data_IF_491731555184
#
_entry.id   IF_491731555184
#
_cell.length_a   1.000
_cell.length_b   1.000
_cell.length_c   1.000
_cell.angle_alpha   90.00
_cell.angle_beta   90.00
_cell.angle_gamma   90.00
#
_symmetry.space_group_name_H-M   'P 1'
#
loop_
_entity.id
_entity.type
_entity.pdbx_description
1 polymer ?
#
# COMPACT_ATOMS: atom_id res chain seq x y z
N UNK A 1 19.65 -5.88 -21.19
CA UNK A 1 18.22 -5.71 -21.37
C UNK A 1 18.16 -4.29 -22.30
N UNK A 2 17.13 -4.34 -22.32
CA UNK A 2 16.08 -2.99 -23.02
C UNK A 2 14.99 -2.35 -21.72
N UNK A 3 14.94 -1.28 -20.67
CA UNK A 3 14.20 -0.61 -19.78
C UNK A 3 12.94 0.02 -21.06
N UNK A 4 13.22 0.27 -21.35
CA UNK A 4 12.20 0.98 -22.40
C UNK A 4 11.75 2.10 -21.75
N UNK A 5 12.46 2.98 -20.68
CA UNK A 5 11.75 4.19 -19.70
C UNK A 5 10.40 4.99 -20.03
N UNK A 6 10.84 5.49 -21.32
CA UNK A 6 9.76 6.47 -22.54
C UNK A 6 9.07 6.12 -23.03
N UNK A 7 8.15 4.71 -23.09
CA UNK A 7 7.55 3.96 -24.30
C UNK A 7 6.45 3.93 -23.84
N UNK A 8 4.70 4.16 -23.59
CA UNK A 8 3.85 3.56 -23.08
C UNK A 8 4.01 2.21 -23.04
N UNK A 9 3.03 2.01 -21.65
CA UNK A 9 3.11 0.96 -20.83
C UNK A 9 1.66 0.14 -21.34
N UNK A 10 1.70 -1.15 -22.28
CA UNK A 10 0.98 -1.43 -22.64
C UNK A 10 0.13 -2.61 -21.59
N UNK A 11 -1.32 -2.52 -21.66
CA UNK A 11 -2.52 -3.12 -20.37
C UNK A 11 -1.98 -4.42 -19.88
N UNK A 12 -1.40 -5.56 -20.75
CA UNK A 12 -0.89 -7.06 -21.01
C UNK A 12 0.36 -6.62 -19.74
N UNK A 13 1.71 -5.95 -20.35
CA UNK A 13 2.79 -5.48 -19.46
C UNK A 13 2.31 -4.95 -18.15
N UNK A 14 1.39 -3.97 -17.55
CA UNK A 14 1.34 -4.06 -16.41
C UNK A 14 0.63 -4.63 -15.67
N UNK A 15 -0.43 -5.70 -16.34
CA UNK A 15 -1.20 -6.83 -15.36
C UNK A 15 0.43 -7.73 -14.96
N UNK A 16 0.98 -8.27 -15.86
CA UNK A 16 2.32 -8.79 -15.87
C UNK A 16 3.29 -7.96 -14.78
N UNK A 17 3.46 -6.99 -14.51
CA UNK A 17 3.74 -6.36 -13.37
C UNK A 17 3.09 -6.57 -11.73
N UNK A 18 2.11 -6.36 -12.13
CA UNK A 18 0.92 -6.29 -11.11
C UNK A 18 1.19 -7.84 -10.34
N UNK A 19 1.24 -8.83 -11.35
CA UNK A 19 0.80 -10.55 -10.95
C UNK A 19 1.94 -10.77 -10.58
N UNK A 20 3.34 -10.42 -10.68
CA UNK A 20 4.85 -10.14 -9.97
C UNK A 20 5.09 -9.66 -9.07
N UNK A 21 4.60 -8.45 -8.99
CA UNK A 21 4.45 -8.17 -7.85
C UNK A 21 3.24 -8.34 -6.34
N UNK A 22 2.76 -8.91 -7.01
CA UNK A 22 1.58 -10.02 -5.30
C UNK A 22 1.97 -11.17 -5.53
N UNK A 23 3.28 -11.56 -5.87
CA UNK A 23 3.89 -12.91 -5.84
C UNK A 23 2.73 -14.51 -6.10
N UNK A 24 1.76 -13.81 -7.38
CA UNK A 24 0.76 -14.66 -7.69
C UNK A 24 1.46 -15.65 -8.48
N UNK A 25 2.68 -15.97 -9.11
CA UNK A 25 3.22 -16.94 -9.70
C UNK A 25 3.09 -17.95 -8.78
N UNK A 26 3.60 -17.46 -7.38
CA UNK A 26 3.73 -19.20 -6.38
C UNK A 26 2.24 -19.83 -6.08
N UNK A 27 1.36 -18.91 -6.28
CA UNK A 27 0.07 -19.32 -6.02
C UNK A 27 -0.66 -20.72 -7.25
N UNK A 28 -0.56 -21.97 -6.73
CA UNK A 28 -0.89 -23.05 -7.96
C UNK A 28 -2.18 -22.89 -8.45
N UNK A 29 -3.14 -22.03 -8.81
CA UNK A 29 -4.50 -22.00 -8.93
C UNK A 29 -4.68 -21.90 -10.53
N UNK A 30 -5.41 -22.46 -11.49
CA UNK A 30 -5.45 -22.15 -12.63
C UNK A 30 -6.70 -21.07 -12.59
N UNK A 31 -6.76 -20.11 -13.16
CA UNK A 31 -7.41 -19.29 -13.27
C UNK A 31 -8.45 -19.07 -14.55
N UNK A 32 -9.19 -19.24 -14.78
CA UNK A 32 -10.37 -19.30 -16.24
C UNK A 32 -10.09 -17.83 -16.92
N UNK A 33 -9.46 -17.85 -18.05
CA UNK A 33 -9.34 -16.76 -18.52
C UNK A 33 -10.75 -15.95 -19.07
N UNK A 34 -10.62 -14.54 -18.63
CA UNK A 34 -11.87 -14.32 -18.76
C UNK A 34 -12.10 -13.57 -20.47
N UNK A 35 -11.02 -13.45 -20.63
CA UNK A 35 -11.39 -12.32 -22.53
C UNK A 35 -10.39 -13.26 -23.41
N UNK A 36 -11.46 -12.56 -24.60
CA UNK A 36 -11.12 -13.60 -25.72
C UNK A 36 -10.21 -12.96 -26.62
N UNK A 37 -9.60 -12.20 -26.01
CA UNK A 37 -8.25 -11.87 -26.76
C UNK A 37 -6.75 -12.14 -25.96
N UNK A 38 -7.25 -12.42 -25.00
CA UNK A 38 -5.56 -12.85 -23.81
C UNK A 38 -5.23 -14.18 -24.14
N UNK A 39 -5.68 -15.19 -24.61
CA UNK A 39 -5.51 -16.64 -24.85
C UNK A 39 -4.35 -16.96 -25.55
N UNK A 40 -3.69 -17.62 -24.99
CA UNK A 40 -2.41 -17.56 -25.93
C UNK A 40 -1.03 -16.38 -25.54
N UNK A 41 -1.31 -15.52 -25.18
CA UNK A 41 -0.68 -14.72 -24.80
C UNK A 41 -0.13 -14.62 -23.66
N UNK A 42 1.46 -14.25 -22.82
CA UNK A 42 2.22 -14.00 -22.23
C UNK A 42 1.27 -13.56 -20.79
N UNK A 43 0.82 -12.49 -21.22
CA UNK A 43 0.04 -11.96 -20.26
C UNK A 43 -1.72 -12.42 -19.22
N UNK A 44 -1.50 -13.54 -20.27
CA UNK A 44 -3.08 -14.62 -19.93
C UNK A 44 -3.00 -14.66 -18.46
N UNK A 45 -2.28 -15.42 -17.83
CA UNK A 45 -2.50 -15.92 -16.83
C UNK A 45 -2.46 -15.04 -15.79
N UNK A 46 -1.67 -13.79 -15.57
CA UNK A 46 -1.35 -12.33 -15.38
C UNK A 46 -2.85 -11.96 -15.10
N UNK A 47 -3.11 -11.52 -16.05
CA UNK A 47 -4.54 -11.01 -16.36
C UNK A 47 -5.84 -12.34 -15.88
N UNK A 48 -5.87 -13.66 -15.96
CA UNK A 48 -6.79 -14.19 -15.48
C UNK A 48 -6.62 -13.65 -13.89
N UNK A 49 -5.54 -14.24 -13.25
CA UNK A 49 -5.83 -13.60 -11.60
C UNK A 49 -6.09 -12.30 -11.47
N UNK A 50 -5.23 -11.17 -12.36
CA UNK A 50 -5.84 -10.32 -11.71
C UNK A 50 -7.70 -9.52 -11.54
N UNK A 51 -8.45 -10.27 -12.64
CA UNK A 51 -9.47 -10.28 -12.93
C UNK A 51 -10.39 -10.74 -11.99
N UNK A 52 -9.69 -12.18 -12.00
CA UNK A 52 -10.77 -12.99 -10.60
C UNK A 52 -11.13 -12.56 -9.29
N UNK A 53 -9.46 -11.46 -9.17
CA UNK A 53 -9.50 -10.51 -7.47
C UNK A 53 -10.49 -8.62 -8.16
N UNK A 54 -11.21 -8.64 -9.22
CA UNK A 54 -11.41 -7.51 -9.65
C UNK A 54 -10.70 -6.23 -9.63
N UNK A 55 -9.20 -6.71 -9.77
CA UNK A 55 -8.23 -5.45 -9.89
C UNK A 55 -8.45 -5.13 -11.39
N UNK A 56 -8.50 -6.16 -12.23
CA UNK A 56 -8.22 -6.05 -13.64
C UNK A 56 -9.75 -5.82 -14.61
N UNK A 57 -10.12 -5.36 -15.52
CA UNK A 57 -11.53 -5.03 -15.70
C UNK A 57 -11.49 -5.15 -17.43
N UNK A 58 -12.00 -5.90 -18.37
CA UNK A 58 -12.07 -5.59 -19.40
C UNK A 58 -13.16 -4.95 -20.21
N UNK A 59 -13.36 -4.70 -21.31
CA UNK A 59 -14.69 -3.86 -22.16
C UNK A 59 -15.54 -4.45 -21.99
N UNK A 60 -16.79 -3.68 -22.57
CA UNK A 60 -17.82 -4.22 -22.62
C UNK A 60 -18.30 -5.38 -23.63
N UNK A 61 -17.41 -5.25 -24.62
CA UNK A 61 -17.32 -6.30 -25.71
C UNK A 61 -16.83 -7.32 -25.38
N UNK A 62 -16.11 -8.00 -24.40
CA UNK A 62 -15.40 -8.88 -23.74
C UNK A 62 -14.08 -9.23 -23.95
N UNK A 63 -13.29 -7.79 -24.27
CA UNK A 63 -12.16 -7.99 -24.26
C UNK A 63 -11.57 -7.42 -23.64
N UNK A 64 -9.72 -7.67 -23.73
CA UNK A 64 -9.38 -6.78 -22.42
C UNK A 64 -8.12 -5.90 -23.17
N UNK A 65 -8.09 -6.35 -24.53
CA UNK A 65 -6.76 -4.93 -25.52
C UNK A 65 -5.37 -5.17 -24.63
N UNK A 66 -4.81 -6.22 -24.94
CA UNK A 66 -3.62 -6.56 -23.96
C UNK A 66 -1.98 -5.44 -24.62
N UNK A 67 -2.28 -5.32 -26.01
CA UNK A 67 -1.44 -4.75 -26.71
C UNK A 67 -1.59 -3.05 -26.52
N UNK A 68 -2.91 -2.78 -26.12
CA UNK A 68 -3.52 -1.33 -25.87
C UNK A 68 -2.39 -0.37 -24.72
N UNK A 69 -1.91 0.85 -24.82
CA UNK A 69 -1.70 1.49 -23.96
C UNK A 69 -2.46 1.91 -22.67
N UNK A 70 -1.99 1.94 -21.66
CA UNK A 70 -2.98 2.54 -20.81
C UNK A 70 -2.93 3.77 -20.22
N UNK A 71 -3.68 4.28 -19.76
CA UNK A 71 -3.87 6.03 -19.98
C UNK A 71 -3.46 6.36 -18.31
N UNK A 72 -3.32 7.38 -17.81
CA UNK A 72 -2.83 7.44 -16.66
C UNK A 72 -3.83 7.34 -15.72
N UNK A 73 -5.22 8.15 -16.10
CA UNK A 73 -6.20 7.78 -15.08
C UNK A 73 -6.43 6.25 -14.84
N UNK A 74 -6.63 5.73 -15.90
CA UNK A 74 -7.24 4.11 -15.53
C UNK A 74 -5.80 3.51 -14.63
N UNK A 75 -4.32 3.86 -14.75
CA UNK A 75 -3.29 3.30 -14.21
C UNK A 75 -3.70 3.58 -12.12
N UNK A 76 -4.38 5.34 -12.14
CA UNK A 76 -3.90 5.57 -10.83
C UNK A 76 -5.71 4.21 -9.90
N UNK A 77 -6.08 4.40 -11.06
CA UNK A 77 -7.61 3.32 -10.63
C UNK A 77 -6.80 2.38 -10.04
N UNK A 78 -5.80 1.24 -10.97
CA UNK A 78 -5.78 0.43 -11.06
C UNK A 78 -4.60 0.08 -9.65
N UNK A 79 -3.82 1.21 -9.04
CA UNK A 79 -2.57 1.06 -8.15
C UNK A 79 -3.82 1.14 -6.89
N UNK A 80 -4.76 1.76 -6.64
CA UNK A 80 -5.90 1.30 -5.49
C UNK A 80 -6.67 0.17 -5.24
N UNK A 81 -7.14 -0.55 -6.68
CA UNK A 81 -7.59 -1.47 -6.75
C UNK A 81 -5.92 -2.82 -6.44
N UNK A 82 -5.13 -3.03 -6.51
CA UNK A 82 -4.18 -3.74 -6.41
C UNK A 82 -3.81 -3.46 -4.80
N UNK A 83 -3.78 -2.33 -3.83
CA UNK A 83 -3.86 -2.44 -2.72
C UNK A 83 -5.64 -2.55 -1.61
N UNK A 84 -6.63 -3.01 -3.02
CA UNK A 84 -7.94 -3.48 -2.07
C UNK A 84 -8.20 -2.38 -0.93
N UNK A 85 -7.75 -0.57 -1.62
CA UNK A 85 -7.90 0.58 -1.00
C UNK A 85 -9.06 1.53 -1.90
N UNK A 86 -9.87 1.70 -1.02
CA UNK A 86 -10.75 2.69 -1.40
C UNK A 86 -9.82 4.02 -1.76
N UNK A 87 -10.72 5.48 -2.38
CA UNK A 87 -9.73 6.48 -2.78
C UNK A 87 -9.91 7.45 -1.40
N UNK A 88 -9.10 8.02 -1.25
CA UNK A 88 -9.33 9.23 -0.35
C UNK A 88 -10.93 9.92 -0.34
N UNK A 89 -11.51 9.74 -0.02
CA UNK A 89 -12.67 10.41 0.13
C UNK A 89 -13.33 12.17 0.64
N UNK A 90 -12.03 12.84 0.64
CA UNK A 90 -12.28 14.20 1.01
C UNK A 90 -10.82 14.64 0.68
N UNK A 91 -10.55 15.54 -0.30
CA UNK A 91 -9.48 16.30 -0.24
C UNK A 91 -9.60 17.74 -0.42
N UNK A 92 -8.69 18.85 0.07
CA UNK A 92 -8.86 20.27 -0.37
C UNK A 92 -8.52 21.03 -1.78
N UNK A 93 -9.03 21.88 -1.87
CA UNK A 93 -8.75 22.55 -3.56
C UNK A 93 -7.31 22.44 -3.85
N UNK A 94 -5.98 22.12 -3.31
CA UNK A 94 -4.54 22.20 -3.26
C UNK A 94 -4.46 21.01 -3.84
N UNK A 95 -5.35 20.17 -3.99
CA UNK A 95 -5.15 18.44 -4.78
C UNK A 95 -5.87 18.31 -5.94
N UNK A 96 -6.57 19.37 -6.45
CA UNK A 96 -7.47 19.18 -7.39
C UNK A 96 -6.61 20.02 -8.41
N UNK A 97 -6.32 19.40 -10.33
CA UNK A 97 -5.79 19.27 -11.22
C UNK A 97 -7.06 19.79 -12.25
N UNK A 98 -6.71 21.49 -12.87
CA UNK A 98 -7.74 21.87 -13.72
C UNK A 98 -8.37 20.91 -15.19
N UNK A 99 -7.45 19.93 -15.21
CA UNK A 99 -7.74 19.43 -15.96
C UNK A 99 -8.61 18.10 -15.85
N UNK A 100 -9.07 17.68 -14.65
CA UNK A 100 -9.66 16.73 -13.67
C UNK A 100 -11.24 17.16 -13.36
N UNK A 101 -12.03 17.46 -14.32
CA UNK A 101 -13.17 18.02 -13.94
C UNK A 101 -13.98 17.39 -13.14
N UNK A 102 -14.77 18.10 -12.13
CA UNK A 102 -15.39 17.56 -11.35
C UNK A 102 -16.46 16.20 -11.79
N UNK A 103 -16.72 15.24 -11.11
CA UNK A 103 -17.45 13.89 -12.00
C UNK A 103 -16.93 13.02 -12.67
N UNK A 104 -15.36 13.22 -13.18
CA UNK A 104 -14.32 12.63 -14.10
C UNK A 104 -14.97 10.90 -13.46
N UNK A 105 -15.05 10.19 -13.79
CA UNK A 105 -14.76 8.45 -13.98
C UNK A 105 -13.85 8.13 -12.97
N UNK A 106 -12.44 8.52 -13.16
CA UNK A 106 -11.29 8.91 -12.42
C UNK A 106 -10.82 9.55 -11.08
N UNK A 107 -12.00 10.49 -11.14
CA UNK A 107 -11.27 11.95 -10.01
C UNK A 107 -10.73 11.85 -8.62
N UNK A 108 -11.66 10.92 -8.26
CA UNK A 108 -11.10 10.78 -6.55
C UNK A 108 -9.89 9.57 -6.43
N UNK A 109 -10.18 8.61 -7.39
CA UNK A 109 -8.30 8.12 -7.62
C UNK A 109 -7.62 8.65 -7.78
N UNK A 110 -7.26 9.82 -9.09
CA UNK A 110 -6.33 10.81 -9.43
C UNK A 110 -6.25 11.84 -7.67
N UNK A 111 -6.95 12.15 -7.64
CA UNK A 111 -6.69 13.11 -6.10
C UNK A 111 -5.86 12.21 -4.97
N UNK A 112 -6.57 11.06 -4.86
CA UNK A 112 -6.14 10.10 -3.80
C UNK A 112 -4.56 9.60 -4.19
N UNK A 113 -4.32 9.40 -5.54
CA UNK A 113 -2.84 8.80 -5.66
C UNK A 113 -1.61 10.29 -5.46
N UNK A 114 -2.48 11.75 -5.69
CA UNK A 114 -1.62 12.64 -5.24
C UNK A 114 -1.61 13.27 -4.01
N UNK A 115 -2.29 12.88 -3.01
CA UNK A 115 -2.67 12.95 -1.38
C UNK A 115 -1.35 11.82 -1.13
N UNK A 116 -1.46 10.44 -1.16
CA UNK A 116 -0.75 9.37 -1.39
C UNK A 116 0.68 9.50 -1.58
N UNK A 117 1.23 10.16 -2.69
CA UNK A 117 2.66 10.98 -3.46
C UNK A 117 2.78 9.63 -4.19
N UNK A 118 2.00 9.26 -4.77
CA UNK A 118 2.08 7.92 -5.78
C UNK A 118 2.18 8.78 -7.31
N UNK A 119 1.37 9.60 -7.74
CA UNK A 119 1.34 10.05 -8.86
C UNK A 119 1.18 11.86 -8.32
N UNK A 120 1.88 12.43 -9.25
CA UNK A 120 1.69 13.43 -8.97
C UNK A 120 1.75 14.73 -10.76
N UNK A 121 1.38 15.60 -10.76
CA UNK A 121 0.72 16.50 -11.99
C UNK A 121 2.33 16.76 -12.81
N UNK A 122 1.95 17.34 -14.31
CA UNK A 122 3.06 17.35 -14.96
C UNK A 122 3.63 18.60 -13.92
N UNK A 123 5.00 19.57 -14.93
CA UNK A 123 5.51 20.86 -14.40
C UNK A 123 4.63 21.95 -14.82
N UNK A 124 3.75 21.63 -15.92
CA UNK A 124 2.64 22.38 -16.16
C UNK A 124 1.45 22.55 -15.34
N UNK A 125 0.98 21.88 -14.51
CA UNK A 125 0.34 21.83 -12.91
C UNK A 125 -1.02 20.89 -13.63
N UNK A 126 -0.83 20.20 -14.59
CA UNK A 126 -2.31 19.36 -14.95
C UNK A 126 -1.62 17.78 -14.77
N UNK A 127 -2.87 16.71 -14.54
CA UNK A 127 -2.52 15.45 -14.50
C UNK A 127 -2.35 14.60 -15.71
N UNK A 128 -3.13 15.33 -17.03
CA UNK A 128 -3.06 14.66 -18.44
C UNK A 128 -3.44 13.32 -18.38
N UNK A 129 -4.80 12.50 -17.70
CA UNK A 129 -5.46 11.64 -17.31
C UNK A 129 -5.69 10.95 -18.47
N UNK A 130 -5.88 11.31 -19.78
CA UNK A 130 -6.21 10.26 -20.75
C UNK A 130 -4.83 10.49 -21.51
N UNK A 131 -3.87 10.97 -21.24
CA UNK A 131 -1.97 10.62 -21.44
C UNK A 131 -2.07 9.02 -21.43
N UNK A 132 -1.25 8.43 -22.37
CA UNK A 132 -0.53 7.12 -21.95
C UNK A 132 0.48 7.29 -20.86
N UNK A 133 0.31 6.46 -19.85
CA UNK A 133 1.84 6.24 -18.94
C UNK A 133 2.83 5.62 -19.70
N UNK A 134 4.02 6.15 -18.92
CA UNK A 134 5.12 5.47 -19.79
C UNK A 134 5.44 4.51 -19.01
N UNK A 135 6.57 3.34 -19.35
CA UNK A 135 6.64 2.50 -18.27
C UNK A 135 7.50 3.27 -16.95
N UNK A 136 8.28 4.43 -17.53
CA UNK A 136 9.18 4.95 -16.08
C UNK A 136 8.50 5.90 -15.07
N UNK A 137 7.17 6.10 -15.07
CA UNK A 137 5.95 7.09 -14.89
C UNK A 137 5.64 5.77 -13.68
N UNK A 138 5.46 4.49 -14.30
CA UNK A 138 4.30 3.51 -13.54
C UNK A 138 5.13 2.90 -12.66
N UNK A 139 6.57 2.52 -12.80
CA UNK A 139 7.10 1.79 -12.06
C UNK A 139 7.62 3.01 -10.65
N UNK A 140 7.85 4.34 -11.02
CA UNK A 140 7.83 5.57 -9.89
C UNK A 140 7.07 4.96 -9.17
N UNK A 141 5.69 5.41 -9.66
CA UNK A 141 4.52 5.57 -8.73
C UNK A 141 4.35 4.18 -8.20
N UNK A 142 4.94 2.72 -8.58
CA UNK A 142 4.66 1.62 -8.35
C UNK A 142 5.70 1.49 -7.05
N UNK A 143 6.94 2.42 -7.37
CA UNK A 143 8.08 2.15 -5.95
C UNK A 143 7.67 2.93 -4.93
N UNK A 144 7.06 4.52 -4.78
CA UNK A 144 6.09 5.16 -4.32
C UNK A 144 5.03 4.56 -3.56
N UNK A 145 4.24 3.80 -3.99
CA UNK A 145 3.06 3.42 -3.71
C UNK A 145 3.69 1.64 -2.77
N UNK A 146 4.66 1.28 -2.88
CA UNK A 146 5.30 0.30 -2.25
C UNK A 146 6.45 1.36 -0.54
N UNK A 147 6.59 2.32 -0.65
CA UNK A 147 7.37 2.77 0.15
C UNK A 147 8.86 2.76 -0.30
N UNK A 148 9.31 2.19 -1.32
CA UNK A 148 10.69 1.85 -1.68
C UNK A 148 11.13 3.33 -2.46
N UNK A 149 12.84 3.70 -1.22
CA UNK A 149 13.16 4.84 -1.31
C UNK A 149 14.08 4.65 -2.70
N UNK A 150 14.47 6.08 -3.34
CA UNK A 150 15.22 6.58 -4.25
C UNK A 150 16.20 6.79 -3.44
N UNK A 151 17.09 6.38 -2.58
CA UNK A 151 18.36 6.89 -1.45
C UNK A 151 19.70 6.43 -3.37
N UNK A 152 20.15 7.82 -3.70
CA UNK A 152 20.82 7.72 -4.95
C UNK A 152 22.48 7.46 -4.39
N UNK A 153 22.34 7.16 -2.94
CA UNK A 153 23.87 7.17 -3.16
C UNK A 153 24.15 6.00 -3.01
N UNK A 154 23.38 4.67 -3.07
CA UNK A 154 23.68 3.48 -3.76
C UNK A 154 23.72 3.12 -5.53
N UNK A 155 23.47 3.97 -5.41
CA UNK A 155 22.99 3.91 -6.90
C UNK A 155 24.54 3.61 -7.98
N UNK A 156 25.47 4.59 -7.63
CA UNK A 156 26.99 4.51 -8.02
C UNK A 156 28.09 3.27 -8.46
N UNK A 157 27.64 2.09 -7.34
CA UNK A 157 28.05 1.12 -7.29
C UNK A 157 27.45 -0.11 -7.95
N UNK A 158 26.27 0.51 -8.49
CA UNK A 158 25.68 -0.45 -9.27
C UNK A 158 25.90 -0.49 -11.08
N UNK A 159 26.13 -1.66 -11.46
CA UNK A 159 26.14 -2.16 -12.91
C UNK A 159 24.73 -2.14 -13.70
N UNK A 160 24.41 -0.12 -14.59
CA UNK A 160 23.56 -0.71 -15.06
C UNK A 160 23.16 -1.65 -16.30
N UNK A 161 22.18 -2.66 -15.70
CA UNK A 161 21.96 -3.85 -16.70
C UNK A 161 21.26 -3.50 -18.25
N UNK A 162 20.62 -2.20 -17.92
CA UNK A 162 20.10 -1.41 -19.24
C UNK A 162 20.75 -1.02 -20.28
N UNK A 163 20.87 -1.34 -21.33
CA UNK A 163 21.68 -0.28 -22.61
C UNK A 163 20.97 1.41 -23.02
N UNK A 164 19.42 0.93 -22.79
CA UNK A 164 18.41 2.27 -23.14
C UNK A 164 18.04 3.18 -22.16
N UNK A 165 19.03 2.76 -20.80
CA UNK A 165 18.43 3.66 -19.60
C UNK A 165 20.05 4.70 -19.45
N UNK A 166 19.90 5.95 -19.59
CA UNK A 166 20.78 6.37 -19.54
C UNK A 166 21.16 7.36 -17.61
N UNK A 167 22.16 7.16 -17.09
CA UNK A 167 22.30 7.48 -16.23
C UNK A 167 21.66 9.08 -15.34
N UNK A 168 21.49 9.81 -16.49
CA UNK A 168 20.95 10.88 -16.82
C UNK A 168 18.85 10.81 -16.10
N UNK A 169 18.67 10.00 -17.05
CA UNK A 169 17.64 9.90 -16.79
C UNK A 169 16.55 9.94 -15.56
N UNK A 170 15.41 10.68 -15.15
CA UNK A 170 15.07 10.81 -14.17
C UNK A 170 14.45 9.93 -13.44
N UNK A 171 13.92 8.73 -13.92
CA UNK A 171 13.66 7.54 -13.42
C UNK A 171 15.04 6.77 -12.83
N UNK A 172 16.12 6.94 -12.98
CA UNK A 172 17.35 5.99 -13.30
C UNK A 172 17.22 5.19 -12.37
N UNK A 173 17.00 5.84 -10.67
CA UNK A 173 17.14 5.26 -9.38
C UNK A 173 15.63 4.18 -9.83
N UNK A 174 14.91 4.56 -10.00
CA UNK A 174 13.57 4.20 -9.96
C UNK A 174 13.38 2.48 -10.52
N UNK A 175 13.56 2.58 -12.38
CA UNK A 175 13.82 1.51 -12.99
C UNK A 175 15.11 0.40 -12.34
N UNK A 176 16.24 0.54 -11.92
CA UNK A 176 17.14 -0.08 -11.75
C UNK A 176 16.54 -0.64 -9.73
N UNK A 177 15.82 0.24 -9.17
CA UNK A 177 15.31 -0.53 -8.07
C UNK A 177 13.88 -1.30 -8.10
N UNK A 178 13.16 -1.10 -9.18
CA UNK A 178 12.38 -2.44 -9.80
C UNK A 178 12.41 -3.30 -10.15
N UNK A 179 13.83 -3.42 -10.87
CA UNK A 179 14.43 -4.31 -11.72
C UNK A 179 15.19 -5.36 -10.37
N UNK A 180 15.15 -4.93 -9.42
CA UNK A 180 15.73 -5.88 -8.65
C UNK A 180 17.34 -5.89 -8.48
N UNK A 181 18.25 -4.72 -8.97
CA UNK A 181 19.65 -4.44 -9.42
C UNK A 181 19.80 -3.69 -8.58
N UNK A 182 19.24 -2.50 -7.80
CA UNK A 182 19.79 -2.08 -5.97
C UNK A 182 18.89 -3.53 -5.40
N UNK A 183 20.27 -3.73 -5.03
CA UNK A 183 20.21 -5.06 -4.05
C UNK A 183 18.86 -3.86 -2.73
N UNK A 184 17.55 -4.46 -2.56
CA UNK A 184 17.30 -3.92 -1.32
C UNK A 184 18.07 -4.08 -0.17
N UNK A 185 18.86 -3.33 0.06
CA UNK A 185 19.44 -2.96 2.05
C UNK A 185 18.17 -3.18 2.44
N UNK A 186 17.21 -3.19 1.96
CA UNK A 186 16.04 -4.09 2.42
C UNK A 186 15.94 -5.35 2.57
N UNK A 187 16.96 -6.05 1.91
CA UNK A 187 17.19 -7.33 2.45
C UNK A 187 18.17 -6.60 3.67
N UNK A 188 17.18 -5.99 4.85
CA UNK A 188 17.83 -6.14 5.68
C UNK A 188 19.08 -7.46 6.05
N UNK A 189 20.15 -7.37 6.05
CA UNK A 189 20.81 -8.69 5.90
C UNK A 189 20.34 -9.61 6.86
N UNK A 190 20.13 -11.00 6.45
CA UNK A 190 19.77 -11.89 7.58
C UNK A 190 19.77 -11.97 8.61
N UNK A 191 21.39 -11.45 9.11
CA UNK A 191 21.48 -10.74 9.99
C UNK A 191 20.67 -9.79 11.36
N UNK A 192 19.97 -9.26 10.71
CA UNK A 192 18.96 -8.72 11.81
C UNK A 192 18.12 -9.25 12.06
N UNK A 193 17.39 -10.27 11.22
CA UNK A 193 16.54 -11.64 11.81
C UNK A 193 17.06 -12.30 13.10
N UNK A 194 18.24 -12.90 13.10
CA UNK A 194 18.87 -13.17 14.30
C UNK A 194 19.19 -11.97 15.98
N UNK A 195 19.18 -11.19 15.34
CA UNK A 195 19.21 -10.22 16.57
C UNK A 195 17.91 -9.51 16.76
N UNK A 196 16.59 -9.92 16.15
CA UNK A 196 15.52 -9.70 16.65
C UNK A 196 14.75 -10.32 18.01
N UNK A 197 14.47 -9.74 18.75
CA UNK A 197 13.24 -10.29 19.77
C UNK A 197 12.81 -11.18 19.44
N UNK A 198 13.07 -12.60 20.03
CA UNK A 198 12.08 -13.99 19.67
C UNK A 198 10.61 -13.75 19.35
N UNK A 199 10.15 -14.12 18.73
CA UNK A 199 8.41 -14.22 18.81
C UNK A 199 8.11 -12.95 18.13
N UNK A 200 8.71 -11.92 17.97
CA UNK A 200 8.29 -10.74 17.14
C UNK A 200 6.98 -11.06 16.18
N UNK A 201 6.20 -10.28 17.00
CA UNK A 201 4.38 -10.39 15.63
C UNK A 201 4.27 -9.42 14.83
N UNK A 202 5.37 -8.10 15.04
CA UNK A 202 5.16 -6.86 13.78
C UNK A 202 6.59 -6.34 13.81
N UNK A 203 7.13 -5.66 13.47
CA UNK A 203 7.75 -5.26 13.05
C UNK A 203 7.93 -3.82 11.85
N UNK A 204 8.81 -2.73 12.01
CA UNK A 204 8.42 -1.66 11.09
C UNK A 204 9.59 -0.89 10.99
N UNK A 205 10.65 -0.65 10.35
CA UNK A 205 11.63 0.34 9.81
C UNK A 205 11.35 1.58 9.09
N UNK A 206 11.55 2.78 10.20
CA UNK A 206 11.25 4.21 9.01
C UNK A 206 12.41 4.75 8.90
N UNK A 207 13.50 3.63 8.92
CA UNK A 207 14.42 4.15 7.64
C UNK A 207 15.81 3.13 7.77
N UNK A 208 16.88 3.19 7.28
CA UNK A 208 18.09 1.90 7.16
C UNK A 208 18.61 1.51 8.80
N UNK A 209 18.39 2.57 9.88
CA UNK A 209 19.03 2.79 10.94
C UNK A 209 18.06 2.63 12.12
N UNK A 210 16.70 3.24 11.69
CA UNK A 210 15.48 3.00 12.50
C UNK A 210 14.69 2.39 12.99
N UNK A 211 14.12 1.25 13.66
CA UNK A 211 13.24 0.45 13.66
C UNK A 211 12.48 -0.07 15.05
N UNK A 212 11.36 -0.20 14.78
CA UNK A 212 10.71 -0.93 15.85
C UNK A 212 10.02 -2.54 15.78
N UNK A 213 9.84 -2.99 16.81
CA UNK A 213 9.44 -4.45 16.81
C UNK A 213 8.83 -4.65 18.11
N UNK A 214 7.51 -5.46 17.98
CA UNK A 214 6.88 -6.27 19.03
C UNK A 214 6.84 -7.72 19.08
N UNK A 215 7.65 -7.96 20.63
CA UNK A 215 7.30 -9.26 20.68
C UNK A 215 6.89 -9.55 21.87
N UNK A 216 5.97 -10.56 22.04
CA UNK A 216 5.33 -10.57 23.38
C UNK A 216 5.01 -9.66 24.14
N UNK A 217 4.17 -8.48 23.45
CA UNK A 217 3.31 -7.66 24.40
C UNK A 217 4.40 -6.88 24.91
N UNK A 218 5.48 -6.08 24.11
CA UNK A 218 6.98 -5.77 24.53
C UNK A 218 7.06 -5.05 23.17
N UNK A 219 7.35 -3.55 23.15
CA UNK A 219 8.21 -3.02 21.97
C UNK A 219 9.71 -2.64 22.03
N UNK A 220 10.11 -2.78 21.13
CA UNK A 220 11.73 -2.62 21.29
C UNK A 220 12.06 -1.86 20.32
N UNK A 221 12.99 -0.88 20.26
CA UNK A 221 13.67 0.08 19.31
C UNK A 221 15.03 -0.01 18.74
N UNK A 222 15.46 -0.11 17.76
CA UNK A 222 16.92 -0.09 16.70
C UNK A 222 17.25 1.00 16.32
N UNK A 223 18.39 1.48 16.32
CA UNK A 223 19.17 2.90 16.05
C UNK A 223 20.04 1.99 15.15
N UNK A 224 20.76 1.06 14.62
CA UNK A 224 21.73 0.48 14.16
C UNK A 224 21.24 -0.32 13.49
N UNK A 225 20.11 -0.19 12.59
CA UNK A 225 19.60 -1.38 11.80
C UNK A 225 19.43 -3.05 12.06
N UNK A 226 19.02 -2.96 13.44
CA UNK A 226 18.88 -4.23 14.14
C UNK A 226 19.75 -5.00 14.41
N UNK A 227 21.15 -4.20 14.77
CA UNK A 227 21.92 -4.83 15.09
C UNK A 227 22.21 -5.26 16.53
N UNK A 228 21.28 -4.34 17.73
CA UNK A 228 20.87 -4.46 18.81
C UNK A 228 19.45 -3.64 19.36
N UNK A 229 18.54 -4.11 19.92
CA UNK A 229 17.76 -4.20 20.22
C UNK A 229 17.03 -3.47 21.60
N UNK A 230 16.66 -2.28 22.01
CA UNK A 230 16.23 -1.42 23.22
C UNK A 230 14.93 -1.59 24.08
N UNK A 231 14.84 -2.08 25.23
CA UNK A 231 12.99 -1.94 25.43
C UNK A 231 12.86 -0.48 25.12
N UNK A 232 11.47 -0.35 24.53
CA UNK A 232 11.14 0.97 24.64
C UNK A 232 9.40 0.74 25.66
N UNK A 233 9.24 1.65 26.47
CA UNK A 233 7.82 1.79 27.09
C UNK A 233 7.77 0.70 28.35
N UNK A 234 6.37 0.82 28.70
CA UNK A 234 5.82 -0.40 29.46
C UNK A 234 5.24 -1.18 28.64
N UNK A 235 4.99 -2.77 28.61
CA UNK A 235 4.53 -3.52 28.53
C UNK A 235 2.88 -3.32 27.73
N UNK A 236 2.63 -3.93 26.88
CA UNK A 236 1.51 -3.68 25.91
C UNK A 236 0.25 -4.63 26.62
N UNK A 237 -0.58 -4.36 26.54
CA UNK A 237 -1.98 -4.67 27.19
C UNK A 237 -2.99 -5.36 26.04
N UNK A 238 -2.12 -5.57 24.76
CA UNK A 238 -2.47 -6.48 23.94
C UNK A 238 -1.50 -7.47 23.14
N UNK A 239 -1.79 -8.62 21.92
CA UNK A 239 -1.13 -8.79 21.02
C UNK A 239 -1.07 -7.92 20.00
N UNK A 240 0.31 -7.74 19.62
CA UNK A 240 0.17 -6.81 18.26
C UNK A 240 0.16 -7.39 17.07
N UNK A 241 -0.41 -7.11 16.27
CA UNK A 241 -0.59 -7.14 15.08
C UNK A 241 0.04 -6.72 13.97
N UNK A 242 -0.18 -5.50 14.21
CA UNK A 242 0.40 -4.20 12.90
C UNK A 242 1.40 -3.07 14.15
N UNK A 243 2.14 -2.58 12.74
CA UNK A 243 3.22 -1.81 13.85
C UNK A 243 3.89 -0.53 12.60
N UNK A 244 3.45 0.65 12.82
CA UNK A 244 4.32 1.25 11.78
C UNK A 244 4.48 2.76 12.36
N UNK A 245 5.52 3.56 12.14
CA UNK A 245 6.12 4.71 12.72
C UNK A 245 6.10 5.39 11.47
N UNK A 246 5.56 6.45 11.33
CA UNK A 246 5.51 7.85 10.38
C UNK A 246 7.71 8.70 10.42
N UNK A 247 7.54 8.70 12.07
CA UNK A 247 8.86 9.11 13.05
C UNK A 247 9.50 8.30 13.80
N UNK A 248 10.62 8.54 13.80
CA UNK A 248 10.98 8.43 15.34
C UNK A 248 10.07 8.74 16.45
N UNK A 249 8.80 9.64 16.51
CA UNK A 249 7.95 9.90 17.66
C UNK A 249 7.02 9.47 17.44
N UNK A 250 6.87 9.57 16.25
CA UNK A 250 5.41 9.15 15.71
C UNK A 250 4.94 8.30 15.07
N UNK A 251 4.08 7.13 16.04
CA UNK A 251 3.81 5.69 15.44
C UNK A 251 1.76 5.25 15.44
N UNK A 252 1.78 4.17 14.93
CA UNK A 252 0.86 3.76 15.25
C UNK A 252 0.82 2.02 15.16
N UNK A 253 0.21 1.32 16.32
CA UNK A 253 0.06 0.17 16.81
C UNK A 253 -1.30 -0.31 16.75
N UNK A 254 -1.53 -1.43 15.69
CA UNK A 254 -2.90 -2.48 15.82
C UNK A 254 -2.68 -3.89 16.73
N UNK A 255 -3.45 -3.70 17.47
CA UNK A 255 -3.51 -5.23 18.42
C UNK A 255 -4.59 -5.81 18.60
N UNK A 256 -4.81 -6.86 19.65
CA UNK A 256 -6.01 -7.65 19.94
C UNK A 256 -5.45 -8.10 21.47
N UNK A 257 -7.34 -8.56 22.11
CA UNK A 257 -7.08 -9.08 23.22
C UNK A 257 -8.15 -9.91 23.85
N UNK A 258 -8.27 -10.47 24.95
CA UNK A 258 -9.41 -11.75 24.70
C UNK A 258 -10.70 -10.49 24.80
N UNK A 259 -10.78 -9.45 25.11
CA UNK A 259 -12.00 -8.61 25.53
C UNK A 259 -12.19 -7.77 23.99
N UNK A 260 -11.13 -7.40 23.15
CA UNK A 260 -11.08 -6.75 22.03
C UNK A 260 -10.76 -7.12 21.15
N UNK A 261 -11.09 -7.42 19.68
CA UNK A 261 -10.61 -7.81 18.09
C UNK A 261 -10.00 -6.89 17.46
N UNK A 262 -9.80 -5.67 18.01
CA UNK A 262 -9.18 -4.45 17.23
C UNK A 262 -9.13 -3.50 18.89
N UNK A 263 -7.46 -3.00 18.95
CA UNK A 263 -7.30 -1.90 20.05
C UNK A 263 -6.04 -1.49 19.03
N UNK A 264 -6.42 0.04 18.71
CA UNK A 264 -5.55 0.70 17.86
C UNK A 264 -5.07 1.81 18.85
N UNK A 265 -3.52 1.72 18.81
CA UNK A 265 -2.79 3.05 19.77
C UNK A 265 -2.20 3.93 18.96
N UNK A 266 -1.98 5.00 19.45
CA UNK A 266 -1.02 6.01 18.78
C UNK A 266 -0.11 6.62 19.77
N UNK A 267 1.09 6.37 19.73
CA UNK A 267 2.28 6.89 20.26
C UNK A 267 2.57 8.73 19.61
N UNK A 268 3.23 9.44 20.34
CA UNK A 268 3.89 10.76 19.90
C UNK A 268 5.25 10.84 20.27
N UNK A 269 5.74 9.79 21.63
CA UNK A 269 6.98 9.77 21.82
C UNK A 269 7.82 8.61 21.48
N UNK A 270 7.85 8.14 20.16
CA UNK A 270 8.46 7.10 20.14
C UNK A 270 8.08 5.86 20.22
N UNK A 271 6.72 5.34 21.48
CA UNK A 271 6.19 4.41 22.16
C UNK A 271 6.55 4.12 23.43
N UNK A 272 6.81 5.19 24.37
CA UNK A 272 6.89 5.35 25.45
C UNK A 272 5.84 5.26 25.68
N UNK A 273 4.84 6.07 25.81
CA UNK A 273 3.35 5.77 25.69
C UNK A 273 2.33 5.75 24.90
N UNK A 274 1.30 5.51 25.31
CA UNK A 274 0.20 4.81 24.04
C UNK A 274 -1.40 5.52 24.50
N UNK A 275 -1.13 6.46 23.51
CA UNK A 275 -3.18 6.69 23.56
C UNK A 275 -3.87 6.01 22.86
N UNK A 276 -5.30 5.41 22.95
CA UNK A 276 -6.19 4.33 22.72
C UNK A 276 -6.93 5.15 21.45
N UNK A 277 -7.29 5.11 20.10
CA UNK A 277 -7.79 5.87 19.29
C UNK A 277 -9.01 5.33 19.22
N UNK A 278 -9.70 4.77 19.77
CA UNK A 278 -10.92 3.62 19.73
C UNK A 278 -11.38 4.06 21.43
N UNK A 279 -10.95 5.01 22.34
CA UNK A 279 -11.65 4.93 23.50
C UNK A 279 -12.68 5.77 23.59
N UNK A 280 -12.58 6.73 22.63
CA UNK A 280 -13.98 7.32 22.94
C UNK A 280 -14.74 7.28 21.67
N UNK A 281 -16.18 8.31 22.00
CA UNK A 281 -17.09 7.91 20.66
C UNK A 281 -16.56 8.70 19.33
N UNK A 282 -15.95 10.10 19.65
CA UNK A 282 -15.68 10.79 18.82
C UNK A 282 -14.86 10.62 18.00
N UNK A 283 -13.41 9.47 18.88
CA UNK A 283 -12.12 9.06 18.24
C UNK A 283 -12.85 7.64 17.11
N UNK A 284 -13.58 6.85 17.94
CA UNK A 284 -14.50 5.91 17.17
C UNK A 284 -14.84 6.24 15.86
N UNK A 285 -15.61 6.86 16.19
CA UNK A 285 -16.47 8.15 14.77
C UNK A 285 -15.63 8.36 13.57
N UNK A 286 -14.17 8.71 14.15
CA UNK A 286 -13.37 8.56 12.71
C UNK A 286 -12.86 7.88 12.08
N UNK A 287 -12.71 6.42 12.86
CA UNK A 287 -12.23 5.16 12.21
C UNK A 287 -13.25 4.46 11.56
N UNK A 288 -14.18 3.99 12.26
CA UNK A 288 -15.23 2.80 12.48
C UNK A 288 -16.60 3.49 11.81
N UNK A 289 -17.64 2.66 11.49
CA UNK A 289 -18.71 3.47 10.86
C UNK A 289 -19.29 3.25 12.39
N UNK A 290 -19.35 4.06 13.48
CA UNK A 290 -20.38 3.89 14.36
C UNK A 290 -21.82 4.49 13.94
N UNK A 291 -22.40 5.08 12.68
CA UNK A 291 -23.72 5.51 12.72
C UNK A 291 -24.56 4.52 11.81
N UNK A 292 -23.64 3.21 11.83
CA UNK A 292 -24.57 1.85 11.37
C UNK A 292 -24.73 0.78 12.82
N UNK A 293 -24.18 1.13 13.65
CA UNK A 293 -24.55 0.41 14.79
C UNK A 293 -25.20 0.89 16.37
N UNK A 294 -26.18 0.42 17.20
CA UNK A 294 -26.81 0.74 18.06
C UNK A 294 -26.07 1.12 19.39
N UNK A 295 -24.87 0.89 19.75
CA UNK A 295 -24.23 1.11 20.99
C UNK A 295 -22.53 0.81 19.86
N UNK A 296 -21.29 1.46 20.51
CA UNK A 296 -20.25 1.54 20.34
C UNK A 296 -19.13 -0.07 20.55
N UNK A 297 -20.35 -0.76 21.91
CA UNK A 297 -19.89 -2.16 22.04
C UNK A 297 -20.68 -3.24 20.79
N UNK A 298 -21.23 -3.00 20.01
CA UNK A 298 -21.87 -4.09 19.20
C UNK A 298 -21.15 -3.38 17.76
N UNK A 299 -20.37 -2.44 18.05
CA UNK A 299 -19.98 -2.16 16.65
C UNK A 299 -18.02 -3.16 16.93
N UNK A 300 -17.53 -2.70 17.96
CA UNK A 300 -16.21 -3.37 18.48
C UNK A 300 -16.32 -4.98 18.38
N UNK A 301 -17.47 -5.45 18.76
CA UNK A 301 -18.53 -7.17 18.71
C UNK A 301 -18.57 -7.44 17.46
N UNK A 302 -18.65 -6.55 16.45
CA UNK A 302 -18.73 -6.97 14.79
C UNK A 302 -17.48 -7.08 14.11
N UNK A 303 -16.46 -6.42 14.78
CA UNK A 303 -15.30 -6.70 14.42
C UNK A 303 -14.59 -8.03 13.96
N UNK A 304 -14.48 -8.62 12.45
CA UNK A 304 -13.64 -9.39 12.44
C UNK A 304 -12.35 -9.94 12.48
N UNK A 305 -11.87 -8.29 11.64
CA UNK A 305 -10.04 -8.54 11.43
C UNK A 305 -9.67 -7.34 11.33
N UNK A 306 -9.00 -6.49 11.75
CA UNK A 306 -8.13 -5.32 10.66
C UNK A 306 -6.75 -5.62 11.20
N UNK A 307 -6.48 -4.79 10.12
CA UNK A 307 -4.69 -4.75 9.27
C UNK A 307 -4.46 -3.57 9.01
N UNK A 308 -2.84 -3.14 9.21
CA UNK A 308 -2.17 -2.11 9.00
C UNK A 308 -1.44 -2.72 7.70
N UNK A 309 -1.74 -1.15 6.98
CA UNK A 309 -0.30 -1.90 5.74
C UNK A 309 -0.13 -0.52 5.17
N UNK A 310 1.56 -0.28 5.38
CA UNK A 310 1.87 0.42 4.21
C UNK A 310 1.19 1.41 2.93
N UNK A 311 0.61 2.67 3.30
CA UNK A 311 0.51 2.96 2.08
C UNK A 311 1.77 4.16 1.24
N UNK A 312 3.00 4.56 2.47
CA UNK A 312 3.89 5.56 1.75
C UNK A 312 4.85 5.33 2.85
N UNK A 313 5.73 5.75 3.21
CA UNK A 313 6.36 6.10 4.49
C UNK A 313 5.97 7.00 5.16
N UNK A 314 4.63 7.84 5.38
CA UNK A 314 4.24 8.93 5.37
C UNK A 314 2.86 8.52 5.88
N UNK A 315 2.35 7.39 5.50
CA UNK A 315 0.91 7.10 5.47
C UNK A 315 1.03 5.34 5.66
N UNK A 316 -0.35 5.45 6.69
CA UNK A 316 -0.78 3.35 6.38
C UNK A 316 -2.05 3.87 6.64
N UNK A 317 -2.64 2.38 5.76
CA UNK A 317 -3.63 2.24 5.58
C UNK A 317 -4.61 1.27 6.99
N UNK A 318 -5.30 1.83 7.76
CA UNK A 318 -6.00 0.71 8.46
C UNK A 318 -7.28 -0.08 7.67
N UNK A 319 -7.20 -1.26 7.48
CA UNK A 319 -8.25 -2.22 7.13
C UNK A 319 -9.22 -2.63 8.25
N UNK A 320 -10.31 -2.70 8.57
CA UNK A 320 -11.17 -3.04 9.19
C UNK A 320 -11.97 -3.63 8.50
N UNK A 321 -12.55 -5.30 8.68
CA UNK A 321 -13.88 -5.87 8.13
C UNK A 321 -14.39 -6.29 9.47
N UNK A 322 -15.97 -5.98 9.03
CA UNK A 322 -16.85 -6.13 10.36
C UNK A 322 -18.52 -6.84 9.62
N UNK A 323 -18.85 -7.35 10.70
CA UNK A 323 -20.18 -7.77 10.22
C UNK A 323 -20.91 -6.64 10.08
N UNK A 324 -22.06 -6.37 9.21
CA UNK A 324 -22.94 -5.28 9.09
C UNK A 324 -23.80 -5.26 10.22
N UNK A 325 -24.73 -4.51 11.16
CA UNK A 325 -25.64 -4.75 12.10
C UNK A 325 -26.99 -5.16 11.35
N UNK A 326 -27.75 -5.32 10.46
CA UNK A 326 -28.54 -5.41 9.48
C UNK A 326 -28.72 -6.70 8.91
N UNK A 327 -27.46 -7.40 9.06
CA UNK A 327 -27.37 -8.52 8.20
C UNK A 327 -28.00 -9.94 8.79
N UNK A 328 -29.16 -9.95 9.91
CA UNK A 328 -29.75 -10.61 10.34
C UNK A 328 -29.69 -11.58 9.53
N UNK A 329 -30.23 -11.81 8.35
CA UNK A 329 -30.91 -13.02 7.63
C UNK A 329 -29.74 -12.59 5.96
N UNK A 330 -28.93 -14.00 5.61
CA UNK A 330 -28.85 -14.44 4.75
C UNK A 330 -27.44 -14.19 5.02
N UNK A 331 -26.44 -15.11 4.67
CA UNK A 331 -24.82 -15.22 4.51
C UNK A 331 -24.38 -14.17 5.17
N UNK A 332 -22.73 -14.63 5.48
CA UNK A 332 -21.32 -14.18 6.22
C UNK A 332 -20.99 -12.92 4.79
N UNK A 333 -21.90 -12.47 5.19
CA UNK A 333 -21.41 -10.64 4.14
C UNK A 333 -20.50 -10.01 5.22
N UNK A 334 -19.17 -9.86 5.03
CA UNK A 334 -18.54 -9.04 5.71
C UNK A 334 -18.24 -7.84 5.22
N UNK A 335 -18.17 -6.65 5.91
CA UNK A 335 -18.18 -5.40 5.41
C UNK A 335 -16.60 -4.42 5.41
N UNK A 336 -16.08 -3.56 4.52
CA UNK A 336 -14.76 -3.40 4.45
C UNK A 336 -14.80 -2.08 4.41
N UNK A 337 -14.01 -1.40 5.66
CA UNK A 337 -13.76 0.18 6.00
C UNK A 337 -12.14 0.16 6.11
N UNK A 338 -11.71 1.03 4.84
CA UNK A 338 -10.29 1.43 5.42
C UNK A 338 -10.37 2.96 5.07
N UNK A 339 -8.80 2.91 6.06
CA UNK A 339 -8.53 4.47 6.27
C UNK A 339 -7.14 4.84 6.07
N UNK A 340 -6.75 5.70 5.64
CA UNK A 340 -5.53 6.43 5.68
C UNK A 340 -5.30 6.90 7.08
N UNK A 341 -4.43 6.37 7.60
CA UNK A 341 -3.27 7.19 8.80
C UNK A 341 -2.21 8.09 8.30
N UNK A 342 -2.46 9.23 8.91
CA UNK A 342 -0.55 9.78 8.88
C UNK A 342 -0.61 10.77 10.23
N UNK A 343 0.87 10.57 9.84
CA UNK A 343 1.19 11.75 11.00
C UNK A 343 0.60 12.49 11.63
N UNK A 344 -0.07 13.13 11.20
CA UNK A 344 -0.98 14.34 11.62
C UNK A 344 -2.47 14.11 11.90
N UNK A 345 -2.74 12.76 11.13
CA UNK A 345 -4.41 12.31 11.41
C UNK A 345 -5.13 11.95 12.69
#
# INVERSE_FOLDING_TARGET
GLARPNAPLTRGELAQMLYTLLDAGNKAASYRVPFSDTAGKDCAQAVAYLASYGILTGYADGTFRPDAPISRAAFAVLLHRCQFAAPVGQYGEEFVFADVPAGYWAETYIYSTKILGWLQGGADGLFHPEREITRAEAVTAINRMLGRDESVTELMSVKNPFSDLAESHWAYANVLEAAGVLKDDASMSEAWMDSVPLNTSAYHFSSESDGWAASEGQLFHTTNGGKNWDKVGRPLACAVSGLFFFSEQNGVLLGSSEESACILLRTDDGGETWDDLLATPATLARYLPVEQFPTEKSLLESIVSAELRPASRTAVYLTVRYHPYESVHVYDFEAVRQIVMTADA
#
